data_IF_894045981868
#
_entry.id   IF_894045981868
#
_cell.length_a   1.000
_cell.length_b   1.000
_cell.length_c   1.000
_cell.angle_alpha   90.00
_cell.angle_beta   90.00
_cell.angle_gamma   90.00
#
_symmetry.space_group_name_H-M   'P 1'
#
loop_
_entity.id
_entity.type
_entity.pdbx_description
1 polymer ?
#
# COMPACT_ATOMS: atom_id res chain seq x y z
N UNK A 1 -29.59 -38.92 49.03
CA UNK A 1 -31.15 -40.01 47.97
C UNK A 1 -32.06 -38.86 47.09
N UNK A 2 -31.84 -39.31 45.93
CA UNK A 2 -32.76 -38.64 44.68
C UNK A 2 -32.26 -37.94 44.50
N UNK A 3 -31.11 -38.78 42.72
CA UNK A 3 -31.53 -38.67 41.62
C UNK A 3 -32.47 -37.93 41.04
N UNK A 4 -32.58 -37.36 39.83
CA UNK A 4 -33.44 -36.61 39.11
C UNK A 4 -32.70 -36.25 37.33
N UNK A 5 -33.28 -37.33 36.69
CA UNK A 5 -32.83 -37.03 35.26
C UNK A 5 -33.82 -35.94 34.71
N UNK A 6 -33.68 -35.69 33.09
CA UNK A 6 -34.11 -35.16 31.65
C UNK A 6 -34.43 -33.21 32.00
N UNK A 7 -34.00 -33.08 31.66
CA UNK A 7 -33.62 -33.15 30.18
C UNK A 7 -34.37 -32.16 29.12
N UNK A 8 -33.65 -31.34 28.68
CA UNK A 8 -34.38 -30.55 27.09
C UNK A 8 -32.95 -29.41 26.54
N UNK A 9 -32.65 -30.30 25.62
CA UNK A 9 -31.45 -29.00 24.98
C UNK A 9 -32.47 -28.53 23.89
N UNK A 10 -32.16 -26.74 23.74
CA UNK A 10 -32.56 -25.34 23.61
C UNK A 10 -31.61 -24.98 22.52
N UNK A 11 -31.09 -25.91 21.33
CA UNK A 11 -30.33 -24.97 20.00
C UNK A 11 -31.09 -24.08 19.86
N UNK A 12 -30.91 -23.08 20.60
CA UNK A 12 -31.55 -21.50 19.98
C UNK A 12 -30.07 -20.78 19.03
N UNK A 13 -30.61 -21.33 17.77
CA UNK A 13 -29.65 -20.50 16.71
C UNK A 13 -30.50 -19.27 16.03
N UNK A 14 -29.98 -18.57 17.37
CA UNK A 14 -29.97 -16.55 16.95
C UNK A 14 -29.28 -16.14 15.41
N UNK A 15 -30.07 -16.06 14.34
CA UNK A 15 -29.34 -15.72 13.56
C UNK A 15 -27.83 -14.95 13.48
N UNK A 16 -27.49 -15.07 12.69
CA UNK A 16 -26.22 -13.89 12.45
C UNK A 16 -26.76 -13.47 11.19
N UNK A 17 -27.47 -12.09 11.42
CA UNK A 17 -27.39 -11.22 10.68
C UNK A 17 -25.57 -10.65 9.97
N UNK A 18 -25.54 -11.56 9.47
CA UNK A 18 -24.02 -10.68 8.07
C UNK A 18 -24.18 -9.05 7.77
N UNK A 19 -24.24 -8.32 8.07
CA UNK A 19 -24.15 -6.77 7.69
C UNK A 19 -23.44 -7.69 6.17
N UNK A 20 -24.05 -6.98 5.17
CA UNK A 20 -23.70 -6.86 4.01
C UNK A 20 -23.19 -5.46 3.75
N UNK A 21 -21.23 -5.69 3.62
CA UNK A 21 -20.77 -4.80 3.20
C UNK A 21 -21.60 -4.05 1.57
N UNK A 22 -21.76 -3.03 1.73
CA UNK A 22 -21.74 -2.53 0.42
C UNK A 22 -20.81 -1.90 -0.13
N UNK A 23 -20.32 -3.15 -1.06
CA UNK A 23 -18.82 -2.08 -1.72
C UNK A 23 -19.06 -1.72 -3.54
N UNK A 24 -18.29 -1.08 -3.59
CA UNK A 24 -18.55 -0.12 -4.86
C UNK A 24 -18.10 -1.10 -5.97
N UNK A 25 -18.70 -1.63 -7.10
CA UNK A 25 -18.78 -2.78 -7.98
C UNK A 25 -18.38 -2.23 -9.54
N UNK A 26 -18.30 -0.62 -9.28
CA UNK A 26 -17.54 0.02 -11.04
C UNK A 26 -16.39 0.03 -11.54
N UNK A 27 -16.35 0.66 -12.16
CA UNK A 27 -14.62 0.63 -13.08
C UNK A 27 -13.83 1.31 -11.30
N UNK A 28 -12.68 0.82 -11.16
CA UNK A 28 -11.66 1.25 -10.27
C UNK A 28 -10.96 1.78 -11.21
N UNK A 29 -10.55 3.11 -10.08
CA UNK A 29 -8.90 3.56 -10.63
C UNK A 29 -7.87 2.49 -11.08
N UNK A 30 -7.39 2.74 -11.85
CA UNK A 30 -6.12 2.67 -12.92
C UNK A 30 -5.08 2.47 -12.20
N UNK A 31 -4.30 1.18 -11.22
CA UNK A 31 -3.33 1.52 -10.46
C UNK A 31 -1.92 1.44 -11.73
N UNK A 32 -0.89 2.43 -11.65
CA UNK A 32 0.07 2.01 -12.84
C UNK A 32 0.85 1.26 -11.83
N UNK A 33 2.15 0.64 -12.82
CA UNK A 33 3.09 -0.42 -12.14
C UNK A 33 4.76 -0.41 -12.82
N UNK A 34 4.14 0.56 -13.82
CA UNK A 34 5.54 0.54 -14.55
C UNK A 34 6.23 2.15 -14.74
N UNK A 35 7.69 2.32 -14.04
CA UNK A 35 7.90 3.57 -13.86
C UNK A 35 8.05 4.35 -15.16
N UNK A 36 8.95 3.68 -15.95
CA UNK A 36 9.06 4.08 -17.38
C UNK A 36 7.42 5.13 -18.09
N UNK A 37 6.71 3.97 -18.01
CA UNK A 37 5.19 5.22 -18.29
C UNK A 37 5.18 5.96 -17.44
N UNK A 38 5.35 5.84 -16.00
CA UNK A 38 5.26 6.94 -14.96
C UNK A 38 6.05 8.67 -15.79
N UNK A 39 7.01 8.09 -15.88
CA UNK A 39 8.46 9.13 -16.17
C UNK A 39 7.88 9.67 -17.63
N UNK A 40 7.24 8.63 -19.00
CA UNK A 40 7.21 9.28 -20.29
C UNK A 40 6.05 10.11 -20.05
N UNK A 41 4.89 10.03 -19.35
CA UNK A 41 4.05 10.79 -19.26
C UNK A 41 3.40 10.93 -17.44
N UNK A 42 3.80 11.31 -16.78
CA UNK A 42 3.51 11.82 -15.62
C UNK A 42 2.08 12.61 -15.65
N UNK A 43 1.01 12.03 -14.96
CA UNK A 43 -0.40 12.44 -14.76
C UNK A 43 -0.38 12.27 -13.55
N UNK A 44 -0.90 13.68 -12.53
CA UNK A 44 -1.30 14.24 -11.09
C UNK A 44 -2.20 13.68 -10.55
N UNK A 45 -1.95 12.86 -8.99
CA UNK A 45 -2.98 12.26 -8.70
C UNK A 45 -3.09 10.94 -9.17
N UNK A 46 -2.04 10.22 -10.32
CA UNK A 46 -2.24 8.53 -10.67
C UNK A 46 -1.99 7.80 -9.61
N UNK A 47 -2.83 6.86 -9.47
CA UNK A 47 -2.18 5.67 -8.16
C UNK A 47 -0.98 5.00 -8.88
N UNK A 48 -0.27 5.03 -8.27
CA UNK A 48 1.18 4.26 -8.47
C UNK A 48 0.89 2.87 -7.49
N UNK A 49 1.51 1.99 -8.07
CA UNK A 49 2.40 0.78 -7.34
C UNK A 49 3.37 0.23 -7.67
N UNK A 50 4.31 0.38 -7.37
CA UNK A 50 6.02 0.00 -7.61
C UNK A 50 6.94 -0.89 -6.88
N UNK A 51 8.07 -1.08 -7.50
CA UNK A 51 8.17 -2.20 -6.62
C UNK A 51 9.88 -2.11 -6.94
N UNK A 52 11.16 -1.84 -6.09
CA UNK A 52 12.25 -1.72 -5.87
C UNK A 52 13.32 -1.14 -4.99
N UNK A 53 13.73 -0.49 -5.21
CA UNK A 53 14.88 0.05 -3.90
C UNK A 53 14.75 1.27 -3.84
N UNK A 54 14.93 1.59 -2.12
CA UNK A 54 15.56 3.13 -1.92
C UNK A 54 16.92 2.95 -1.96
N UNK A 55 17.55 4.13 -2.75
CA UNK A 55 19.03 3.87 -3.30
C UNK A 55 19.69 4.89 -2.48
N UNK A 56 19.13 6.09 -2.29
CA UNK A 56 19.58 7.49 -1.27
C UNK A 56 18.47 8.24 -0.87
N UNK A 57 18.78 8.63 0.58
CA UNK A 57 18.05 9.67 0.90
C UNK A 57 18.74 11.38 0.22
N UNK A 58 17.99 11.96 -0.16
CA UNK A 58 18.28 13.24 -0.83
C UNK A 58 17.79 14.65 0.02
N UNK A 59 16.45 14.34 0.70
CA UNK A 59 16.35 15.62 1.59
C UNK A 59 15.91 14.97 2.98
N UNK A 60 14.75 15.62 3.79
CA UNK A 60 14.15 15.19 5.23
C UNK A 60 13.09 14.12 4.93
N UNK A 61 12.25 14.11 4.37
CA UNK A 61 11.34 13.14 3.71
C UNK A 61 11.40 12.42 2.54
N UNK A 62 12.55 13.26 1.32
CA UNK A 62 12.74 12.76 0.00
C UNK A 62 13.92 11.42 0.08
N UNK A 63 13.86 10.40 -1.00
CA UNK A 63 14.33 9.46 -1.38
C UNK A 63 14.26 9.44 -2.99
N UNK A 64 15.69 8.74 -3.47
CA UNK A 64 15.63 8.23 -4.75
C UNK A 64 15.25 7.08 -4.55
N UNK A 65 14.03 6.45 -5.33
CA UNK A 65 13.90 5.14 -5.48
C UNK A 65 14.18 5.32 -6.90
N UNK A 66 14.76 3.51 -6.92
CA UNK A 66 14.73 2.64 -8.42
C UNK A 66 14.42 1.49 -8.45
N UNK A 67 13.29 1.20 -9.82
CA UNK A 67 12.89 0.00 -10.35
C UNK A 67 14.08 -1.22 -11.06
N UNK A 68 15.51 -0.57 -10.83
CA UNK A 68 16.50 -1.77 -11.22
C UNK A 68 16.90 -0.91 -12.52
N UNK A 69 16.24 0.01 -13.38
CA UNK A 69 16.53 0.65 -14.62
C UNK A 69 16.35 2.43 -14.62
N UNK A 70 15.11 2.73 -14.31
CA UNK A 70 14.37 3.85 -13.88
C UNK A 70 14.78 4.26 -12.38
N UNK A 71 14.59 5.88 -12.44
CA UNK A 71 14.53 6.50 -11.15
C UNK A 71 13.52 7.27 -10.97
N UNK A 72 13.37 7.40 -9.83
CA UNK A 72 12.38 8.95 -9.47
C UNK A 72 12.50 9.07 -7.75
N UNK A 73 12.55 10.35 -7.69
CA UNK A 73 12.37 10.81 -6.23
C UNK A 73 11.09 10.22 -5.60
N UNK A 74 11.04 10.00 -4.47
CA UNK A 74 9.77 9.65 -3.68
C UNK A 74 9.53 10.18 -2.15
N UNK A 75 8.59 11.01 -1.95
CA UNK A 75 8.70 11.48 -0.64
C UNK A 75 7.77 10.51 0.75
N UNK A 76 8.35 10.34 1.52
CA UNK A 76 8.04 9.26 2.15
C UNK A 76 7.87 9.67 3.85
N UNK A 77 6.82 10.02 4.20
CA UNK A 77 6.79 10.56 5.77
C UNK A 77 7.13 9.30 6.68
N UNK A 78 7.51 10.27 8.00
CA UNK A 78 8.35 8.64 8.93
C UNK A 78 7.20 7.61 9.35
N UNK A 79 5.98 8.22 9.52
CA UNK A 79 4.42 6.90 9.55
C UNK A 79 4.77 6.21 8.89
N UNK A 80 4.58 6.39 7.33
CA UNK A 80 4.86 5.46 6.35
C UNK A 80 5.83 3.94 6.26
N UNK A 81 7.35 4.30 6.90
CA UNK A 81 8.15 3.42 7.59
C UNK A 81 7.46 2.06 7.68
N UNK A 82 7.80 0.81 7.33
CA UNK A 82 7.84 -0.08 8.22
C UNK A 82 8.49 -0.30 9.79
N UNK A 83 7.68 -0.81 10.41
CA UNK A 83 8.30 -0.96 11.92
C UNK A 83 9.51 -1.64 11.39
N UNK A 84 9.96 -3.09 10.67
CA UNK A 84 11.08 -3.43 10.73
C UNK A 84 12.30 -2.86 10.16
N UNK A 85 13.28 -3.28 10.39
CA UNK A 85 14.44 -2.07 9.56
C UNK A 85 14.89 -2.84 8.42
N UNK A 86 15.08 -2.20 7.52
CA UNK A 86 15.29 -2.66 5.96
C UNK A 86 16.81 -1.40 5.31
N UNK A 87 17.14 -2.11 4.02
CA UNK A 87 18.30 -0.62 3.95
C UNK A 87 18.46 -0.96 1.93
N UNK A 88 19.35 0.16 1.59
CA UNK A 88 19.34 -0.42 0.07
C UNK A 88 19.33 -1.58 -0.91
N UNK A 89 19.55 -2.54 -0.14
CA UNK A 89 19.51 -3.85 -0.87
C UNK A 89 17.97 -4.65 -0.86
N UNK A 90 17.43 -4.14 0.65
CA UNK A 90 16.22 -4.93 0.40
C UNK A 90 15.24 -4.62 -0.54
N UNK A 91 14.28 -5.68 -1.10
CA UNK A 91 13.36 -5.19 -2.38
C UNK A 91 11.97 -4.62 -1.61
N UNK A 92 11.40 -3.56 -1.83
CA UNK A 92 10.28 -3.00 -1.27
C UNK A 92 9.27 -2.69 -2.20
N UNK A 93 8.12 -2.85 -2.25
CA UNK A 93 7.15 -2.13 -2.37
C UNK A 93 6.32 -0.81 -2.20
N UNK A 94 6.59 0.23 -2.86
CA UNK A 94 5.38 1.45 -2.61
C UNK A 94 4.18 1.44 -3.51
N UNK A 95 3.16 2.24 -2.94
CA UNK A 95 2.23 2.45 -3.33
C UNK A 95 1.90 4.00 -3.17
N UNK A 96 1.22 4.66 -3.80
CA UNK A 96 1.37 5.87 -3.87
C UNK A 96 0.41 7.02 -4.84
N UNK A 97 0.69 8.13 -4.83
CA UNK A 97 0.24 9.44 -5.91
C UNK A 97 1.28 9.55 -6.60
N UNK A 98 1.49 9.85 -8.05
CA UNK A 98 1.46 10.73 -8.58
C UNK A 98 1.83 12.53 -8.42
N UNK A 99 2.89 13.09 -7.69
CA UNK A 99 2.80 14.21 -7.49
C UNK A 99 3.73 14.96 -8.78
N UNK A 100 2.48 16.15 -9.40
CA UNK A 100 3.59 17.03 -10.69
C UNK A 100 3.18 17.95 -10.49
N UNK A 101 3.86 18.87 -9.73
CA UNK A 101 4.34 20.64 -9.78
C UNK A 101 4.80 20.92 -11.16
N UNK A 102 4.08 22.04 -11.80
CA UNK A 102 4.48 22.97 -13.10
C UNK A 102 6.13 23.10 -13.22
N UNK A 103 7.00 23.04 -11.68
CA UNK A 103 8.07 23.83 -12.08
C UNK A 103 9.50 22.69 -11.33
N UNK A 104 8.53 21.53 -11.10
CA UNK A 104 9.50 20.34 -10.50
C UNK A 104 9.52 19.10 -11.18
N UNK A 105 10.33 18.20 -11.13
CA UNK A 105 9.92 16.97 -12.10
C UNK A 105 9.32 16.34 -10.61
N UNK A 106 8.50 15.27 -11.70
CA UNK A 106 7.64 14.41 -10.82
C UNK A 106 7.95 13.66 -10.31
N UNK A 107 7.70 13.31 -8.87
CA UNK A 107 7.95 12.40 -7.53
C UNK A 107 6.21 11.41 -7.05
N UNK A 108 6.22 10.70 -6.34
CA UNK A 108 5.62 9.34 -5.92
C UNK A 108 5.83 10.24 -4.85
N UNK A 109 4.72 10.93 -4.00
CA UNK A 109 3.79 10.51 -2.76
C UNK A 109 3.60 9.39 -1.97
N UNK A 110 4.68 8.69 -1.31
CA UNK A 110 4.06 7.30 -0.56
C UNK A 110 3.31 7.19 0.57
N UNK A 111 2.10 6.67 0.24
CA UNK A 111 1.13 6.58 1.22
C UNK A 111 1.37 5.17 1.96
N UNK A 112 2.30 3.98 1.16
CA UNK A 112 2.31 3.01 1.73
C UNK A 112 3.84 2.61 1.30
N UNK A 113 4.36 1.91 2.36
CA UNK A 113 5.77 1.23 2.43
C UNK A 113 5.84 0.26 2.30
N UNK A 114 6.00 -1.31 1.75
CA UNK A 114 6.38 -2.89 2.33
C UNK A 114 7.37 -3.41 1.76
N UNK A 115 8.24 -3.74 2.71
CA UNK A 115 9.31 -4.94 2.44
C UNK A 115 9.08 -6.05 1.79
N UNK A 116 9.76 -6.38 1.09
CA UNK A 116 9.29 -7.81 0.33
C UNK A 116 10.21 -8.68 0.34
N UNK A 117 11.37 -8.57 0.14
CA UNK A 117 12.44 -9.07 0.58
C UNK A 117 13.27 -8.76 1.15
N UNK A 118 14.27 -9.40 2.08
CA UNK A 118 15.75 -9.33 1.84
C UNK A 118 17.01 -10.57 1.24
#
# INVERSE_FOLDING_TARGET
MRILKYGVLVMVLSGLSFSSIAQYTGPGHLVKTDLAQILDKPVDDDLVKLQGYLVKKVSSDKYLFSDGKNQIRVEIDQDVFPPQPFDDKDLIQIEGEVEKDFLESPEIDVKRLTVIKK
#
